data_IF_579497709509
#
_entry.id   IF_579497709509
#
_cell.length_a   1.000
_cell.length_b   1.000
_cell.length_c   1.000
_cell.angle_alpha   90.00
_cell.angle_beta   90.00
_cell.angle_gamma   90.00
#
_symmetry.space_group_name_H-M   'P 1'
#
loop_
_entity.id
_entity.type
_entity.pdbx_description
1 polymer ?
#
# COMPACT_ATOMS: atom_id res chain seq x y z
N UNK A 1 29.76 -9.95 8.93
CA UNK A 1 28.92 -9.75 9.83
C UNK A 1 28.08 -8.22 9.27
N UNK A 2 27.03 -8.46 8.89
CA UNK A 2 26.08 -7.32 8.33
C UNK A 2 25.91 -6.23 9.51
N UNK A 3 25.50 -5.27 8.56
CA UNK A 3 24.74 -4.09 9.58
C UNK A 3 23.12 -3.88 9.34
N UNK A 4 22.56 -3.19 10.19
CA UNK A 4 21.22 -2.59 10.26
C UNK A 4 21.07 -1.57 9.91
N UNK A 5 20.68 -1.10 8.36
CA UNK A 5 19.86 0.38 8.29
C UNK A 5 19.05 0.55 9.05
N UNK A 6 18.88 1.54 10.05
CA UNK A 6 17.23 2.08 10.71
C UNK A 6 16.95 3.53 10.52
N UNK A 7 15.90 3.37 9.49
CA UNK A 7 14.98 4.49 9.12
C UNK A 7 14.38 5.36 10.14
N UNK A 8 14.11 5.99 10.47
CA UNK A 8 12.33 6.23 10.96
C UNK A 8 11.76 7.13 10.49
N UNK A 9 10.73 7.00 9.71
CA UNK A 9 9.67 7.96 8.79
C UNK A 9 8.83 8.87 8.89
N UNK A 10 8.64 9.91 8.76
CA UNK A 10 8.16 11.32 9.18
C UNK A 10 6.78 11.33 8.55
N UNK A 11 6.29 10.65 7.61
CA UNK A 11 5.41 10.21 6.94
C UNK A 11 4.86 8.87 7.06
N UNK A 12 3.62 8.87 7.58
CA UNK A 12 2.88 7.47 7.53
C UNK A 12 2.22 6.82 6.64
N UNK A 13 2.30 5.35 6.55
CA UNK A 13 1.31 4.93 4.85
C UNK A 13 0.12 5.46 4.85
N UNK A 14 -0.77 6.31 5.41
CA UNK A 14 -1.83 6.93 5.17
C UNK A 14 -2.17 8.02 5.15
N UNK A 15 -0.92 8.81 4.94
CA UNK A 15 -0.71 10.53 4.44
C UNK A 15 -1.40 10.62 3.46
N UNK A 16 -2.88 10.41 3.65
CA UNK A 16 -3.69 11.71 3.20
C UNK A 16 -3.27 13.03 3.91
N UNK A 17 -2.28 13.60 3.48
CA UNK A 17 -2.07 14.92 3.66
C UNK A 17 -3.45 16.10 4.00
N UNK A 18 -3.92 15.53 5.54
CA UNK A 18 -5.06 16.35 5.70
C UNK A 18 -5.15 16.30 7.01
N UNK A 19 -4.30 17.16 7.73
CA UNK A 19 -4.19 17.73 8.45
C UNK A 19 -3.41 19.16 8.72
N UNK A 20 -3.97 19.88 8.27
CA UNK A 20 -3.29 21.03 7.89
C UNK A 20 -3.54 21.94 9.36
N UNK A 21 -4.46 21.21 10.60
CA UNK A 21 -5.15 21.77 11.55
C UNK A 21 -4.25 21.37 12.79
N UNK A 22 -3.57 20.17 12.37
CA UNK A 22 -2.57 19.74 13.78
C UNK A 22 -1.52 19.74 14.33
N UNK A 23 -1.06 20.85 13.73
CA UNK A 23 0.41 21.72 14.55
C UNK A 23 0.88 21.41 15.90
N UNK A 24 -0.20 20.95 16.79
CA UNK A 24 0.06 20.01 18.42
C UNK A 24 0.02 19.08 18.27
N UNK A 25 0.28 17.93 17.56
CA UNK A 25 0.01 16.76 17.49
C UNK A 25 1.29 15.48 17.10
N UNK A 26 1.63 16.23 15.71
CA UNK A 26 2.52 15.35 15.13
C UNK A 26 4.60 15.99 15.61
N UNK A 27 4.40 16.57 16.67
CA UNK A 27 5.78 16.86 17.31
C UNK A 27 6.27 15.69 18.42
N UNK A 28 4.40 15.08 19.21
CA UNK A 28 4.68 14.02 20.36
C UNK A 28 5.39 12.65 19.10
N UNK A 29 4.39 12.36 18.29
CA UNK A 29 4.51 10.97 17.53
C UNK A 29 5.95 10.99 16.98
N UNK A 30 6.61 12.29 16.45
CA UNK A 30 7.76 12.33 15.99
C UNK A 30 8.81 11.41 17.12
N UNK A 31 8.60 12.59 18.67
CA UNK A 31 9.52 12.23 19.81
C UNK A 31 9.34 11.02 19.87
N UNK A 32 8.07 10.17 20.47
CA UNK A 32 8.09 8.92 20.07
C UNK A 32 8.89 7.89 19.89
N UNK A 33 8.78 7.84 18.26
CA UNK A 33 9.10 7.38 17.13
C UNK A 33 10.84 7.31 17.78
N UNK A 34 11.36 8.59 17.43
CA UNK A 34 12.73 8.95 17.94
C UNK A 34 13.42 8.43 19.24
N UNK A 35 12.91 8.48 19.94
CA UNK A 35 12.96 7.63 21.48
C UNK A 35 12.93 6.46 21.85
N UNK A 36 11.86 5.72 20.30
CA UNK A 36 11.64 3.99 20.59
C UNK A 36 13.12 3.63 19.68
N UNK A 37 13.14 4.04 18.48
CA UNK A 37 14.34 4.32 17.83
C UNK A 37 16.00 4.08 18.35
N UNK A 38 16.18 5.21 19.80
CA UNK A 38 16.77 5.20 19.88
C UNK A 38 17.93 4.40 21.36
N UNK A 39 16.48 3.89 21.93
CA UNK A 39 16.69 2.25 22.65
C UNK A 39 16.91 1.30 21.86
N UNK A 40 16.41 1.26 20.95
CA UNK A 40 16.73 -0.38 20.08
C UNK A 40 18.04 -0.12 19.67
N UNK A 41 18.98 1.52 18.69
CA UNK A 41 20.01 1.77 18.51
C UNK A 41 20.89 1.08 19.85
N UNK A 42 20.71 1.58 21.04
CA UNK A 42 21.09 1.30 21.82
C UNK A 42 21.66 -0.37 22.21
N UNK A 43 20.45 -1.35 22.45
CA UNK A 43 19.84 -2.23 22.36
C UNK A 43 20.49 -3.07 21.44
N UNK A 44 20.72 -3.08 20.39
CA UNK A 44 21.03 -3.57 19.64
C UNK A 44 22.96 -3.53 19.30
N UNK A 45 23.59 -2.16 19.76
CA UNK A 45 24.52 -2.01 20.03
C UNK A 45 25.33 -2.91 21.06
N UNK A 46 24.85 -3.04 21.82
CA UNK A 46 24.75 -3.74 23.27
C UNK A 46 25.16 -4.88 22.75
N UNK A 47 24.83 -5.63 21.91
CA UNK A 47 24.71 -7.15 21.40
C UNK A 47 25.71 -7.15 20.07
N UNK A 48 26.65 -6.11 20.24
CA UNK A 48 27.65 -6.05 19.09
C UNK A 48 27.49 -5.55 17.71
N UNK A 49 25.88 -5.43 17.09
CA UNK A 49 25.42 -5.53 16.26
C UNK A 49 25.93 -3.85 15.33
N UNK A 50 26.37 -4.11 14.16
CA UNK A 50 26.68 -2.65 13.69
C UNK A 50 25.00 -2.25 13.04
N UNK A 51 25.37 -0.78 13.25
CA UNK A 51 23.87 0.31 13.00
C UNK A 51 24.52 1.21 11.78
N UNK A 52 23.46 1.60 11.02
CA UNK A 52 23.74 2.93 10.47
C UNK A 52 22.16 3.68 10.35
N UNK A 53 22.43 4.90 10.65
CA UNK A 53 20.91 5.51 11.07
C UNK A 53 21.40 6.79 9.64
N UNK A 54 20.16 6.63 8.57
CA UNK A 54 20.21 8.30 7.66
C UNK A 54 20.01 9.49 8.98
N UNK A 55 20.26 10.81 8.62
CA UNK A 55 19.86 11.94 8.82
C UNK A 55 18.29 11.78 8.85
N UNK A 56 17.66 12.80 10.08
CA UNK A 56 16.17 12.99 9.88
C UNK A 56 15.68 13.69 8.99
N UNK A 57 16.66 14.24 8.38
CA UNK A 57 16.35 16.15 7.65
C UNK A 57 16.31 15.20 6.24
N UNK A 58 16.67 13.85 6.05
CA UNK A 58 16.18 12.93 4.73
C UNK A 58 15.07 13.01 4.24
N UNK A 59 14.91 13.33 2.91
CA UNK A 59 13.29 12.65 2.34
C UNK A 59 13.68 11.33 2.32
N UNK A 60 12.31 10.66 1.99
CA UNK A 60 12.28 9.19 1.22
C UNK A 60 13.13 8.70 0.51
N UNK A 61 13.33 9.06 -0.51
CA UNK A 61 13.99 9.13 -1.37
C UNK A 61 15.37 9.36 -1.24
N UNK A 62 15.62 10.52 -0.62
CA UNK A 62 17.43 10.27 0.02
C UNK A 62 17.75 9.21 0.94
N UNK A 63 16.76 8.95 1.61
CA UNK A 63 17.01 7.99 3.08
C UNK A 63 17.67 6.46 2.00
N UNK A 64 16.54 6.14 0.98
CA UNK A 64 16.96 5.32 -0.13
C UNK A 64 18.23 5.38 -0.65
N UNK A 65 18.60 6.51 -1.85
CA UNK A 65 19.90 6.78 -2.06
C UNK A 65 20.76 6.61 -1.02
N UNK A 66 21.00 6.96 -0.15
CA UNK A 66 21.71 6.78 1.21
C UNK A 66 22.52 5.56 1.93
N UNK A 67 21.52 4.65 2.05
CA UNK A 67 21.15 3.39 2.30
C UNK A 67 21.93 2.80 1.18
N UNK A 68 21.49 2.66 -0.38
CA UNK A 68 22.05 1.91 -1.33
C UNK A 68 23.59 2.61 -1.33
N UNK A 69 23.94 3.40 -1.32
CA UNK A 69 25.30 3.62 -1.44
C UNK A 69 26.30 3.20 -0.54
N UNK A 70 25.67 2.84 0.80
CA UNK A 70 26.32 2.47 1.65
C UNK A 70 26.49 0.73 1.92
N UNK A 71 25.30 -0.04 1.58
CA UNK A 71 24.95 -1.03 1.62
C UNK A 71 25.54 -2.39 1.30
N UNK A 72 26.48 -3.33 1.47
CA UNK A 72 26.35 -4.35 1.45
C UNK A 72 25.36 -5.24 1.36
N UNK A 73 25.67 -6.65 0.70
CA UNK A 73 25.12 -7.70 0.29
C UNK A 73 24.54 -8.95 2.02
N UNK A 74 25.19 -8.58 2.69
CA UNK A 74 25.08 -9.19 4.20
C UNK A 74 23.90 -8.30 5.03
N UNK A 75 23.60 -7.28 4.66
CA UNK A 75 23.14 -5.98 5.36
C UNK A 75 21.42 -6.12 5.33
N UNK A 76 20.80 -5.46 6.33
CA UNK A 76 19.33 -5.38 6.17
C UNK A 76 19.22 -3.92 6.45
N UNK A 77 17.85 -3.25 5.82
CA UNK A 77 17.05 -2.47 6.41
C UNK A 77 15.27 -2.48 6.90
N UNK A 78 15.71 -1.22 7.84
CA UNK A 78 14.23 -1.34 8.52
C UNK A 78 13.64 0.17 8.60
N UNK A 79 12.43 0.94 8.00
CA UNK A 79 12.02 2.28 8.49
C UNK A 79 10.81 1.86 9.53
N UNK A 80 10.92 2.47 10.32
CA UNK A 80 9.97 2.61 11.79
C UNK A 80 9.14 3.62 11.38
N UNK A 81 7.64 3.41 11.58
CA UNK A 81 7.03 4.69 11.61
C UNK A 81 5.78 4.39 12.33
N UNK A 82 5.16 5.10 12.89
CA UNK A 82 4.15 5.28 13.73
C UNK A 82 2.98 5.90 12.54
N UNK A 83 1.47 5.07 12.65
CA UNK A 83 0.16 5.24 11.73
C UNK A 83 -0.79 6.47 12.71
N UNK A 84 -1.53 7.20 11.99
CA UNK A 84 -3.16 7.32 12.43
C UNK A 84 -4.04 6.50 11.63
N UNK A 85 -5.10 6.26 12.44
CA UNK A 85 -6.19 5.87 11.61
C UNK A 85 -7.51 6.68 12.07
N UNK A 86 -8.41 6.91 11.20
CA UNK A 86 -9.64 7.07 11.33
C UNK A 86 -10.85 6.42 12.39
N UNK A 87 -10.74 5.10 11.79
CA UNK A 87 -11.18 3.81 13.22
C UNK A 87 -10.28 3.87 14.32
N UNK A 88 -10.96 4.55 15.05
CA UNK A 88 -10.98 4.60 16.65
C UNK A 88 -10.30 3.26 17.64
N UNK A 89 -10.90 1.87 17.29
CA UNK A 89 -10.64 0.47 17.46
C UNK A 89 -9.37 0.26 16.87
N UNK A 90 -8.65 0.69 15.86
CA UNK A 90 -7.94 -0.12 15.36
C UNK A 90 -6.49 0.22 15.79
N UNK A 91 -5.43 -0.97 15.99
CA UNK A 91 -4.46 -1.12 17.00
C UNK A 91 -3.33 -2.19 16.71
N UNK A 92 -2.31 -2.36 16.86
CA UNK A 92 -1.25 -3.22 17.10
C UNK A 92 0.00 -2.72 15.88
N UNK A 93 0.77 -3.70 15.65
CA UNK A 93 1.99 -3.61 14.60
C UNK A 93 1.50 -4.53 13.55
N UNK A 94 2.21 -4.09 12.26
CA UNK A 94 2.21 -4.84 10.90
C UNK A 94 3.57 -4.63 10.33
N UNK A 95 3.93 -5.45 9.72
CA UNK A 95 5.20 -5.35 8.83
C UNK A 95 4.89 -5.85 7.14
N UNK A 96 5.46 -4.44 6.96
CA UNK A 96 5.47 -4.11 5.05
C UNK A 96 6.67 -4.58 4.80
N UNK A 97 6.02 -5.19 3.27
CA UNK A 97 7.35 -5.96 2.58
C UNK A 97 7.02 -6.25 0.89
N UNK A 98 7.92 -6.38 0.32
CA UNK A 98 7.78 -6.69 -1.27
C UNK A 98 7.15 -7.32 -1.43
N UNK A 99 5.43 -7.48 -2.14
CA UNK A 99 4.96 -8.39 -2.70
C UNK A 99 5.75 -9.29 -3.48
N UNK A 100 5.30 -10.97 -3.29
CA UNK A 100 5.66 -11.96 -4.38
C UNK A 100 7.02 -12.52 -3.54
N UNK A 101 7.14 -11.57 -2.69
CA UNK A 101 9.13 -11.67 -2.43
C UNK A 101 8.34 -13.03 -0.77
N UNK A 102 7.95 -14.29 -0.82
CA UNK A 102 8.10 -14.95 0.67
C UNK A 102 8.97 -14.96 1.81
N UNK A 103 10.32 -14.59 1.39
CA UNK A 103 11.49 -14.57 2.25
C UNK A 103 11.13 -13.60 2.92
N UNK A 104 10.55 -12.13 2.21
CA UNK A 104 10.71 -11.14 3.03
C UNK A 104 8.97 -10.98 3.32
N UNK A 105 8.20 -11.86 3.41
CA UNK A 105 6.97 -12.19 3.78
C UNK A 105 7.54 -12.44 5.43
N UNK A 106 8.35 -14.05 5.33
CA UNK A 106 8.50 -14.77 6.61
C UNK A 106 9.34 -13.82 7.46
N UNK A 107 10.14 -12.93 6.71
CA UNK A 107 11.17 -11.80 7.63
C UNK A 107 10.23 -10.91 8.74
N UNK A 108 8.77 -10.08 7.55
CA UNK A 108 8.59 -9.90 8.55
C UNK A 108 7.54 -10.00 9.55
N UNK A 109 6.81 -11.04 9.42
CA UNK A 109 6.41 -12.28 10.41
C UNK A 109 7.33 -12.73 11.57
N UNK A 110 8.54 -12.73 11.51
CA UNK A 110 9.75 -12.92 12.74
C UNK A 110 9.58 -11.68 13.41
N UNK A 111 9.54 -10.72 13.03
CA UNK A 111 9.68 -9.26 13.37
C UNK A 111 8.72 -9.25 14.26
N UNK A 112 7.52 -9.04 13.36
CA UNK A 112 6.35 -8.85 14.43
C UNK A 112 6.24 -9.62 15.36
N UNK A 113 5.99 -10.72 14.90
CA UNK A 113 6.09 -12.06 16.53
C UNK A 113 7.17 -11.80 17.64
N UNK A 114 8.51 -11.51 17.24
CA UNK A 114 9.61 -11.01 18.27
C UNK A 114 8.82 -9.58 19.21
N UNK A 115 8.46 -9.22 18.26
CA UNK A 115 7.93 -7.81 19.30
C UNK A 115 6.51 -8.09 20.42
N UNK A 116 5.84 -8.88 19.49
CA UNK A 116 4.09 -9.13 20.44
C UNK A 116 4.63 -10.25 21.37
N UNK A 117 5.99 -11.34 21.09
CA UNK A 117 6.56 -12.06 22.19
C UNK A 117 6.89 -11.13 23.33
N UNK A 118 7.35 -9.96 23.25
CA UNK A 118 8.16 -9.17 24.72
C UNK A 118 6.96 -8.57 24.84
N UNK A 119 5.91 -8.17 24.03
CA UNK A 119 4.61 -6.71 24.42
C UNK A 119 3.40 -7.65 24.00
N UNK A 120 3.21 -8.96 24.81
CA UNK A 120 1.64 -9.44 24.63
C UNK A 120 0.84 -8.56 24.18
N UNK A 121 0.58 -7.55 24.47
CA UNK A 121 -0.74 -6.49 24.91
C UNK A 121 -1.01 -5.77 23.67
N UNK A 122 -0.01 -6.37 22.36
CA UNK A 122 -0.08 -5.37 21.03
C UNK A 122 -0.61 -6.57 20.11
N UNK A 123 -1.56 -6.18 19.34
CA UNK A 123 -2.09 -7.17 18.52
C UNK A 123 -0.92 -7.09 17.30
N UNK A 124 -1.13 -8.43 17.07
CA UNK A 124 -0.34 -8.89 16.01
C UNK A 124 -0.77 -8.67 14.44
N UNK A 125 -0.95 -7.85 13.30
CA UNK A 125 -1.14 -8.08 12.52
C UNK A 125 -0.62 -8.71 11.03
N UNK A 126 -0.14 -9.30 11.53
CA UNK A 126 1.29 -10.06 10.51
C UNK A 126 1.78 -8.97 9.77
N UNK A 127 2.48 -9.77 8.42
CA UNK A 127 3.35 -9.34 7.53
C UNK A 127 2.26 -8.92 6.52
N UNK A 128 2.52 -7.62 5.88
CA UNK A 128 1.42 -7.54 4.51
C UNK A 128 2.25 -6.92 3.50
N UNK A 129 1.49 -7.46 1.91
CA UNK A 129 2.21 -7.34 0.89
C UNK A 129 2.28 -5.99 0.84
N UNK A 130 3.33 -4.75 0.48
CA UNK A 130 3.33 -3.12 0.04
C UNK A 130 2.09 -2.97 -0.88
N UNK A 131 1.58 -3.84 -1.84
CA UNK A 131 0.42 -3.41 -2.71
C UNK A 131 -1.19 -3.16 -1.75
N UNK A 132 -0.84 -3.71 -0.43
CA UNK A 132 -1.93 -2.93 0.56
C UNK A 132 -1.85 -1.59 0.95
N UNK A 133 -0.42 -0.89 0.70
CA UNK A 133 -0.75 0.41 1.32
C UNK A 133 -1.37 1.54 0.53
N UNK A 134 -2.01 2.57 0.93
CA UNK A 134 -2.82 3.62 0.18
C UNK A 134 -2.14 3.80 -1.24
N UNK A 135 -1.44 4.01 -1.91
CA UNK A 135 -0.75 4.07 -2.89
C UNK A 135 -0.17 3.08 -3.57
N UNK A 136 -0.72 1.68 -2.76
CA UNK A 136 -0.47 0.23 -3.92
C UNK A 136 0.92 -0.34 -4.28
N UNK A 137 2.06 0.73 -3.46
CA UNK A 137 3.46 0.57 -3.22
C UNK A 137 4.25 1.31 -1.87
N UNK A 138 4.98 1.01 -1.83
CA UNK A 138 6.12 1.27 -0.77
C UNK A 138 7.64 1.60 -1.48
N UNK A 139 7.97 3.03 -1.80
CA UNK A 139 9.11 2.36 -2.28
C UNK A 139 10.34 2.17 -1.21
N UNK A 140 10.36 2.15 -0.32
CA UNK A 140 11.33 1.31 1.09
C UNK A 140 11.31 0.44 0.66
N UNK A 141 10.26 -0.75 0.38
CA UNK A 141 10.41 -2.14 -0.04
C UNK A 141 10.80 -2.59 -1.19
N UNK A 142 10.96 -1.50 -2.00
CA UNK A 142 11.09 -1.75 -3.61
C UNK A 142 12.26 -1.53 -4.23
N UNK A 143 12.73 -0.28 -3.85
CA UNK A 143 14.44 0.47 -3.72
C UNK A 143 15.28 0.35 -2.98
N UNK A 144 15.26 -0.05 -1.78
CA UNK A 144 16.27 -0.44 -1.01
C UNK A 144 16.96 -1.61 -1.25
N UNK A 145 18.32 -1.56 -2.14
CA UNK A 145 18.74 -2.68 -2.77
C UNK A 145 19.29 -4.36 -1.72
N UNK A 146 19.11 -3.82 -0.39
CA UNK A 146 19.27 -4.39 0.19
C UNK A 146 17.86 -5.40 0.60
N UNK A 147 17.66 -6.42 1.41
CA UNK A 147 16.45 -6.77 1.93
C UNK A 147 15.81 -5.75 3.28
N UNK A 148 14.55 -5.33 3.05
CA UNK A 148 14.27 -4.09 3.43
C UNK A 148 12.60 -4.63 4.01
N UNK A 149 12.21 -4.14 5.41
CA UNK A 149 10.51 -3.85 5.58
C UNK A 149 10.51 -2.75 6.18
N UNK A 150 8.69 -2.26 6.09
CA UNK A 150 8.53 -0.78 6.95
C UNK A 150 7.76 -1.12 7.60
N UNK A 151 8.03 -1.21 9.02
CA UNK A 151 7.69 -1.34 10.32
C UNK A 151 6.29 -0.50 10.97
N UNK A 152 5.22 -0.95 10.52
CA UNK A 152 4.10 -0.56 11.72
C UNK A 152 4.41 -0.68 13.22
N UNK A 153 4.85 0.74 13.85
CA UNK A 153 5.14 0.36 15.35
C UNK A 153 3.47 -0.03 16.28
N UNK A 154 2.46 0.68 15.86
CA UNK A 154 1.20 0.79 16.26
C UNK A 154 0.40 2.37 15.93
N UNK A 155 -0.43 2.23 16.30
CA UNK A 155 -1.77 3.72 15.44
C UNK A 155 -1.42 4.94 17.13
N UNK A 156 -1.49 6.08 16.67
CA UNK A 156 -0.92 6.95 17.80
C UNK A 156 -2.06 7.76 18.38
N UNK A 157 -3.31 7.61 17.74
CA UNK A 157 -4.69 8.10 18.06
C UNK A 157 -5.44 6.69 18.98
N UNK A 158 -4.78 5.29 19.01
CA UNK A 158 -5.59 4.67 19.79
C UNK A 158 -4.56 5.17 21.40
N UNK A 159 -5.29 5.11 22.22
CA UNK A 159 -4.97 5.60 23.88
C UNK A 159 -4.44 3.97 24.73
N UNK A 160 -4.43 2.96 23.60
CA UNK A 160 -3.67 1.94 24.54
C UNK A 160 -2.85 1.78 24.08
N UNK A 161 -2.82 1.71 22.75
CA UNK A 161 -1.35 1.52 22.08
C UNK A 161 0.01 3.02 22.05
N UNK A 162 -0.42 4.14 22.39
CA UNK A 162 0.39 5.31 23.11
C UNK A 162 0.57 4.77 24.24
N UNK A 163 -0.33 4.55 24.84
CA UNK A 163 0.32 4.43 26.60
C UNK A 163 1.28 2.84 26.39
N UNK A 164 1.27 1.80 25.84
CA UNK A 164 1.76 0.75 25.90
C UNK A 164 3.47 0.99 25.40
N UNK A 165 3.33 2.49 24.03
CA UNK A 165 5.06 2.66 23.60
C UNK A 165 5.25 3.58 24.96
N UNK A 166 4.94 4.52 25.29
CA UNK A 166 5.16 4.87 27.16
C UNK A 166 5.93 4.55 28.21
N UNK A 167 4.89 3.54 28.76
CA UNK A 167 5.35 2.75 29.47
C UNK A 167 6.27 1.36 29.58
N UNK A 168 5.67 0.64 28.42
CA UNK A 168 6.72 -0.60 27.68
C UNK A 168 7.75 -0.24 26.80
N UNK A 169 8.03 1.07 26.66
CA UNK A 169 9.03 1.29 25.62
C UNK A 169 10.73 0.12 25.47
N UNK A 170 11.07 -0.07 26.58
CA UNK A 170 12.34 -1.12 26.92
C UNK A 170 11.97 -2.47 26.12
N UNK A 171 10.81 -2.93 26.33
CA UNK A 171 10.38 -4.32 25.90
C UNK A 171 10.54 -4.28 24.41
N UNK A 172 9.87 -2.77 23.66
CA UNK A 172 9.31 -2.46 22.57
C UNK A 172 11.09 -2.92 21.76
N UNK A 173 12.05 -1.98 22.41
CA UNK A 173 13.43 -2.09 21.98
C UNK A 173 13.92 -3.34 22.24
N UNK A 174 13.54 -4.35 23.06
CA UNK A 174 14.15 -5.33 23.03
C UNK A 174 13.77 -6.51 22.12
N UNK A 175 12.40 -6.57 22.05
CA UNK A 175 11.35 -7.41 20.99
C UNK A 175 11.95 -7.13 19.81
N UNK A 176 11.86 -5.65 18.85
CA UNK A 176 13.01 -5.24 17.98
C UNK A 176 13.93 -5.85 17.86
N UNK A 177 14.64 -5.87 18.98
CA UNK A 177 16.28 -6.27 18.23
C UNK A 177 16.36 -8.00 18.22
N UNK A 178 15.34 -8.59 19.01
CA UNK A 178 15.81 -10.24 19.02
C UNK A 178 14.95 -10.82 17.59
N UNK A 179 13.96 -9.68 17.14
CA UNK A 179 13.45 -10.02 15.94
C UNK A 179 14.13 -9.48 14.95
N UNK A 180 15.04 -8.19 14.82
CA UNK A 180 16.21 -8.01 14.01
C UNK A 180 17.05 -8.96 13.84
N UNK A 181 17.79 -9.30 15.11
CA UNK A 181 19.36 -10.19 15.18
C UNK A 181 18.62 -11.15 14.80
N UNK A 182 17.68 -12.06 14.80
CA UNK A 182 17.02 -13.50 14.18
C UNK A 182 16.70 -13.71 12.21
N UNK A 183 16.35 -11.85 12.43
CA UNK A 183 16.51 -11.94 10.35
C UNK A 183 17.48 -11.26 10.38
N UNK A 184 18.68 -10.79 10.61
CA UNK A 184 20.34 -10.86 10.47
C UNK A 184 21.22 -12.20 9.87
N UNK A 185 20.62 -13.05 10.79
CA UNK A 185 21.12 -14.21 11.12
C UNK A 185 20.51 -15.22 10.10
N UNK A 186 19.74 -14.99 9.71
CA UNK A 186 18.61 -15.51 8.61
C UNK A 186 19.37 -14.85 7.14
N UNK A 187 19.46 -13.72 6.91
CA UNK A 187 19.88 -13.40 5.90
C UNK A 187 21.21 -13.30 5.70
N UNK A 188 22.34 -13.48 6.52
CA UNK A 188 23.50 -13.85 5.93
C UNK A 188 23.33 -15.58 5.70
N UNK A 189 22.42 -16.77 6.00
CA UNK A 189 22.37 -17.92 5.54
C UNK A 189 21.85 -18.11 3.65
N UNK A 190 21.15 -16.70 3.65
CA UNK A 190 20.87 -16.89 2.27
C UNK A 190 21.53 -16.29 1.68
N UNK A 191 22.74 -15.44 2.03
CA UNK A 191 23.68 -15.51 0.92
C UNK A 191 24.74 -16.40 1.28
N UNK A 192 25.17 -16.88 -0.41
CA UNK A 192 25.94 -17.92 -0.70
C UNK A 192 27.60 -17.63 0.33
N UNK A 193 27.41 -18.54 0.95
CA UNK A 193 28.43 -18.94 2.32
C UNK A 193 29.93 -19.05 1.29
N UNK A 194 30.88 -18.33 0.99
CA UNK A 194 32.27 -18.67 0.85
C UNK A 194 32.53 -19.73 1.94
N UNK A 195 33.10 -20.87 1.59
CA UNK A 195 33.17 -21.74 2.75
C UNK A 195 34.47 -21.65 3.41
N UNK A 196 35.00 -22.07 5.00
CA UNK A 196 36.01 -21.19 5.37
C UNK A 196 37.34 -21.62 5.16
N UNK A 197 37.81 -22.34 4.01
CA UNK A 197 38.72 -22.80 3.39
C UNK A 197 39.61 -21.82 2.12
N UNK A 198 38.68 -21.31 1.70
CA UNK A 198 39.31 -20.32 0.48
C UNK A 198 39.86 -19.21 1.20
N UNK A 199 40.60 -18.43 1.43
CA UNK A 199 41.37 -17.08 1.19
C UNK A 199 40.47 -16.65 -0.05
N UNK A 200 40.29 -15.53 -0.02
CA UNK A 200 39.71 -14.41 -0.69
C UNK A 200 40.05 -15.21 -2.10
N UNK A 201 39.56 -15.81 -3.15
CA UNK A 201 39.26 -15.75 -4.52
C UNK A 201 38.64 -14.75 -5.10
N UNK A 202 39.01 -13.66 -5.16
CA UNK A 202 38.24 -12.90 -6.67
C UNK A 202 37.56 -12.64 -7.29
N UNK A 203 37.66 -13.90 -8.07
CA UNK A 203 37.57 -14.50 -9.42
C UNK A 203 35.98 -15.64 -8.67
N UNK A 204 35.56 -15.82 -7.59
CA UNK A 204 34.31 -16.64 -7.79
C UNK A 204 32.83 -15.97 -7.95
N UNK A 205 32.47 -15.82 -9.12
CA UNK A 205 31.45 -15.30 -10.16
C UNK A 205 30.31 -15.67 -9.02
N UNK A 206 29.78 -14.88 -8.93
CA UNK A 206 28.15 -15.27 -7.90
C UNK A 206 27.45 -15.59 -9.14
N UNK A 207 26.39 -16.75 -8.95
CA UNK A 207 25.70 -17.04 -9.90
C UNK A 207 24.15 -16.96 -9.00
N UNK A 208 23.44 -16.57 -9.42
CA UNK A 208 21.72 -16.36 -9.44
C UNK A 208 20.88 -17.26 -9.96
N UNK A 209 20.42 -18.01 -9.42
CA UNK A 209 19.21 -19.15 -10.08
C UNK A 209 18.55 -18.00 -10.84
N UNK A 210 18.02 -18.98 -12.09
CA UNK A 210 17.24 -19.23 -13.08
C UNK A 210 15.81 -18.81 -12.36
N UNK A 211 15.47 -18.31 -13.43
CA UNK A 211 13.23 -18.20 -13.39
C UNK A 211 12.84 -18.31 -14.99
N UNK A 212 11.91 -19.23 -14.70
CA UNK A 212 11.18 -19.54 -16.26
C UNK A 212 10.41 -18.11 -16.25
N UNK A 213 10.34 -17.65 -17.33
CA UNK A 213 9.14 -16.44 -17.81
C UNK A 213 8.14 -16.93 -18.57
N UNK A 214 6.48 -16.86 -18.16
CA UNK A 214 5.55 -17.20 -18.90
C UNK A 214 5.26 -15.70 -19.19
N UNK A 215 4.71 -15.02 -20.25
CA UNK A 215 4.54 -13.95 -21.07
C UNK A 215 3.26 -14.41 -21.93
N UNK A 216 2.22 -13.67 -21.30
CA UNK A 216 0.26 -14.02 -21.97
C UNK A 216 0.18 -15.37 -21.75
N UNK A 217 0.69 -16.46 -21.22
CA UNK A 217 -0.10 -17.65 -21.21
C UNK A 217 1.31 -18.48 -21.97
N UNK A 218 2.28 -17.79 -22.95
CA UNK A 218 3.24 -18.77 -23.03
C UNK A 218 4.93 -18.57 -22.43
N UNK A 219 5.68 -19.85 -22.64
CA UNK A 219 6.97 -19.52 -22.49
C UNK A 219 7.77 -18.68 -22.53
N UNK A 220 8.30 -18.01 -22.17
CA UNK A 220 9.39 -16.71 -22.76
C UNK A 220 10.92 -17.31 -22.81
N UNK A 221 11.51 -17.19 -24.39
CA UNK A 221 12.80 -17.94 -24.07
C UNK A 221 13.73 -17.32 -23.42
N UNK A 222 14.18 -16.17 -22.88
CA UNK A 222 15.13 -15.69 -22.04
C UNK A 222 14.61 -15.89 -20.65
N UNK A 223 15.83 -16.18 -19.76
CA UNK A 223 15.28 -16.65 -17.75
C UNK A 223 15.71 -15.51 -17.35
N UNK A 224 14.50 -15.28 -16.21
CA UNK A 224 15.10 -13.86 -15.48
C UNK A 224 15.73 -14.67 -14.50
N UNK A 225 15.99 -14.06 -13.50
CA UNK A 225 17.16 -14.35 -12.24
C UNK A 225 16.42 -13.99 -10.78
N UNK A 226 16.51 -14.79 -9.80
CA UNK A 226 15.85 -14.80 -8.49
C UNK A 226 17.27 -13.77 -7.38
N UNK A 227 16.94 -12.64 -7.04
CA UNK A 227 18.34 -12.13 -6.04
C UNK A 227 17.19 -11.61 -4.61
N UNK A 228 17.85 -12.10 -4.08
CA UNK A 228 17.35 -11.88 -2.55
C UNK A 228 15.74 -12.24 -2.62
N UNK A 229 14.98 -13.38 -3.16
CA UNK A 229 13.57 -13.52 -3.30
C UNK A 229 12.89 -12.68 -4.01
N UNK A 230 13.80 -11.67 -4.93
CA UNK A 230 13.24 -10.76 -5.68
C UNK A 230 13.24 -11.30 -7.40
N UNK A 231 12.01 -11.11 -7.69
CA UNK A 231 12.67 -12.03 -9.79
C UNK A 231 12.66 -10.67 -10.24
N UNK A 232 14.04 -10.69 -11.35
CA UNK A 232 14.48 -9.83 -12.19
C UNK A 232 14.55 -10.42 -13.25
N UNK A 233 13.88 -9.38 -14.47
CA UNK A 233 13.57 -9.80 -16.18
C UNK A 233 14.82 -9.14 -16.61
N UNK A 234 15.33 -9.23 -18.06
CA UNK A 234 16.33 -8.88 -18.33
C UNK A 234 15.56 -7.46 -19.25
N UNK A 235 16.26 -6.45 -19.47
CA UNK A 235 15.73 -5.20 -19.58
C UNK A 235 14.91 -4.82 -20.79
N UNK A 236 16.05 -5.38 -21.76
CA UNK A 236 15.53 -5.67 -23.21
C UNK A 236 14.07 -6.39 -23.55
N UNK A 237 13.18 -7.51 -22.56
CA UNK A 237 12.19 -8.04 -23.03
C UNK A 237 11.07 -6.45 -22.16
N UNK A 238 11.76 -6.24 -21.55
CA UNK A 238 10.87 -3.91 -20.95
C UNK A 238 10.44 -3.48 -21.68
N UNK A 239 11.62 -3.38 -23.21
CA UNK A 239 11.52 -2.46 -24.27
C UNK A 239 10.64 -3.26 -25.04
N UNK A 240 11.02 -4.68 -25.36
CA UNK A 240 10.50 -5.28 -26.50
C UNK A 240 8.47 -5.38 -26.36
N UNK A 241 8.31 -5.54 -24.87
CA UNK A 241 6.65 -5.08 -24.60
C UNK A 241 6.64 -3.06 -24.63
N UNK A 242 6.99 -2.76 -24.96
CA UNK A 242 7.04 -1.28 -25.57
C UNK A 242 6.60 -0.23 -24.16
N UNK A 243 7.25 -1.06 -22.67
CA UNK A 243 6.93 -0.58 -21.61
C UNK A 243 8.50 0.20 -21.54
N UNK A 244 8.28 1.60 -20.97
CA UNK A 244 8.90 2.80 -21.00
C UNK A 244 9.78 2.61 -20.06
N UNK A 245 11.17 2.07 -19.82
CA UNK A 245 12.27 1.64 -18.93
C UNK A 245 12.32 2.75 -17.70
N UNK A 246 12.31 4.03 -18.77
CA UNK A 246 12.68 5.28 -17.63
C UNK A 246 11.95 5.71 -16.67
N UNK A 247 10.73 5.17 -16.89
CA UNK A 247 9.99 5.03 -15.70
C UNK A 247 9.97 4.61 -14.14
N UNK A 248 11.36 3.27 -14.70
CA UNK A 248 11.33 2.87 -13.49
C UNK A 248 12.41 2.87 -12.75
N UNK A 249 12.56 3.09 -11.40
CA UNK A 249 14.07 3.68 -10.87
C UNK A 249 14.95 3.00 -11.10
N UNK A 250 16.01 3.32 -11.11
CA UNK A 250 17.50 2.98 -11.35
C UNK A 250 18.16 1.72 -10.31
N UNK A 251 16.97 2.29 -9.05
CA UNK A 251 17.70 1.38 -8.00
C UNK A 251 16.66 0.13 -8.02
N UNK A 252 15.91 -0.68 -9.11
CA UNK A 252 15.24 -1.26 -9.10
C UNK A 252 16.13 -2.02 -10.42
N UNK A 253 17.18 -1.77 -10.81
CA UNK A 253 17.83 -2.45 -11.44
C UNK A 253 19.16 -2.84 -11.41
N UNK A 254 19.86 -3.56 -11.86
CA UNK A 254 20.99 -4.41 -11.82
C UNK A 254 22.04 -4.83 -12.66
N UNK A 255 23.17 -4.80 -12.96
CA UNK A 255 24.04 -5.00 -14.26
C UNK A 255 24.50 -6.92 -13.34
N UNK A 256 24.26 -7.67 -14.33
CA UNK A 256 24.83 -9.22 -14.02
C UNK A 256 24.93 -9.84 -15.28
N UNK A 257 26.68 -10.49 -15.31
CA UNK A 257 26.50 -11.03 -16.76
C UNK A 257 26.71 -10.43 -17.68
N UNK A 258 26.58 -9.01 -17.54
CA UNK A 258 27.01 -7.90 -18.84
C UNK A 258 25.70 -7.62 -19.48
N UNK A 259 24.51 -8.50 -18.93
CA UNK A 259 23.00 -7.86 -19.09
C UNK A 259 22.44 -7.39 -17.80
N UNK A 260 21.23 -6.19 -18.11
CA UNK A 260 20.58 -5.55 -17.19
C UNK A 260 19.42 -6.25 -17.07
N UNK A 261 19.39 -6.02 -15.82
CA UNK A 261 18.15 -6.90 -15.03
C UNK A 261 17.11 -5.62 -14.15
N UNK A 262 15.74 -5.66 -14.27
CA UNK A 262 14.78 -5.01 -13.57
C UNK A 262 14.07 -5.60 -12.59
N UNK A 263 13.91 -4.99 -11.54
CA UNK A 263 12.80 -6.08 -10.50
C UNK A 263 11.32 -6.47 -11.38
N UNK A 264 10.80 -7.32 -11.43
CA UNK A 264 9.50 -7.76 -12.49
C UNK A 264 8.59 -6.79 -11.93
N UNK A 265 8.33 -6.94 -10.64
CA UNK A 265 7.59 -5.98 -9.86
C UNK A 265 6.81 -4.55 -10.13
N UNK A 266 8.96 -4.19 -10.68
CA UNK A 266 8.49 -2.30 -11.03
C UNK A 266 7.46 -2.47 -12.32
N UNK A 267 7.40 -3.11 -13.35
CA UNK A 267 6.60 -3.12 -14.41
C UNK A 267 5.16 -3.05 -13.94
N UNK A 268 5.24 -3.11 -12.54
CA UNK A 268 3.54 -3.17 -12.12
C UNK A 268 3.23 -1.41 -12.46
N UNK A 269 4.31 -0.38 -12.13
CA UNK A 269 4.04 0.74 -12.29
C UNK A 269 3.59 0.88 -14.13
N UNK A 270 4.10 0.41 -14.64
CA UNK A 270 3.78 0.25 -16.42
C UNK A 270 2.42 -0.65 -16.63
N UNK A 271 1.36 -0.53 -16.34
CA UNK A 271 0.42 -1.23 -16.43
C UNK A 271 0.68 -3.20 -16.88
N UNK A 272 1.85 -3.50 -16.43
CA UNK A 272 1.57 -4.73 -16.57
C UNK A 272 1.30 -6.11 -14.83
N UNK A 273 1.11 -7.38 -15.06
CA UNK A 273 0.53 -7.87 -14.22
C UNK A 273 1.70 -8.92 -13.92
N UNK A 274 1.57 -8.99 -12.49
CA UNK A 274 2.77 -10.10 -12.42
C UNK A 274 2.45 -11.20 -11.26
N UNK A 275 2.75 -12.10 -11.50
CA UNK A 275 2.32 -13.14 -10.29
C UNK A 275 3.65 -13.86 -10.52
N UNK A 276 4.04 -14.81 -9.04
CA UNK A 276 5.03 -15.36 -8.98
C UNK A 276 4.77 -16.96 -8.51
N UNK A 277 5.14 -17.70 -8.88
CA UNK A 277 5.09 -19.08 -8.87
C UNK A 277 6.83 -19.80 -7.78
N UNK A 278 6.60 -19.72 -6.55
CA UNK A 278 7.92 -20.42 -6.13
C UNK A 278 8.70 -21.82 -6.39
N UNK A 279 7.08 -22.56 -7.02
CA UNK A 279 7.63 -24.14 -6.65
C UNK A 279 7.82 -24.40 -7.84
N UNK A 280 7.45 -24.01 -9.06
CA UNK A 280 7.50 -23.98 -10.62
C UNK A 280 9.28 -22.96 -10.68
N UNK A 281 9.53 -21.78 -10.21
CA UNK A 281 10.39 -20.37 -10.38
C UNK A 281 9.69 -19.78 -11.59
N UNK A 282 8.73 -20.08 -11.61
CA UNK A 282 7.82 -19.22 -12.77
C UNK A 282 6.90 -18.07 -12.33
N UNK A 283 7.71 -17.02 -13.37
CA UNK A 283 7.22 -15.59 -13.38
C UNK A 283 6.18 -16.03 -14.49
N UNK A 284 4.79 -15.43 -13.93
CA UNK A 284 3.73 -14.88 -14.78
C UNK A 284 3.28 -13.41 -14.91
N UNK A 285 3.84 -13.03 -15.93
CA UNK A 285 4.04 -11.83 -16.63
C UNK A 285 3.17 -11.16 -17.73
N UNK A 286 1.36 -10.57 -17.28
CA UNK A 286 0.58 -10.16 -18.51
C UNK A 286 0.56 -8.82 -18.82
N UNK A 287 0.90 -8.70 -20.10
CA UNK A 287 0.58 -7.24 -20.44
C UNK A 287 -0.67 -7.35 -21.70
N UNK A 288 -1.02 -7.63 -21.86
CA UNK A 288 -2.83 -8.23 -22.68
C UNK A 288 -3.79 -7.98 -21.61
N UNK A 289 -4.63 -6.99 -21.58
CA UNK A 289 -5.63 -7.07 -20.65
C UNK A 289 -7.10 -7.38 -21.40
N UNK A 290 -8.28 -7.61 -20.70
CA UNK A 290 -9.55 -6.88 -21.31
C UNK A 290 -9.86 -5.15 -21.18
N UNK A 291 -9.31 -5.09 -20.36
CA UNK A 291 -8.85 -3.39 -20.21
C UNK A 291 -8.07 -2.69 -20.57
N UNK A 292 -8.32 -1.80 -21.91
CA UNK A 292 -7.57 -1.00 -21.99
C UNK A 292 -6.96 -0.06 -21.31
N UNK A 293 -5.23 -0.01 -21.59
CA UNK A 293 -4.97 0.83 -20.13
C UNK A 293 -5.77 2.69 -20.26
N UNK A 294 -6.03 3.12 -21.48
CA UNK A 294 -6.85 4.43 -21.41
C UNK A 294 -7.77 4.38 -20.68
N UNK A 295 -8.69 3.02 -20.36
CA UNK A 295 -9.72 3.28 -19.90
C UNK A 295 -10.46 3.13 -18.79
N UNK A 296 -9.31 2.74 -17.71
CA UNK A 296 -8.96 2.18 -16.42
C UNK A 296 -9.58 3.27 -15.66
N UNK A 297 -9.12 4.90 -16.24
CA UNK A 297 -9.20 5.93 -14.90
C UNK A 297 -10.37 6.74 -15.55
N UNK A 298 -11.47 6.26 -16.60
CA UNK A 298 -12.51 6.59 -16.79
C UNK A 298 -13.77 6.55 -15.95
N UNK A 299 -14.70 7.49 -15.52
CA UNK A 299 -15.73 7.48 -14.68
C UNK A 299 -16.79 6.72 -14.73
N UNK A 300 -17.29 7.19 -16.34
CA UNK A 300 -18.45 6.51 -16.98
C UNK A 300 -17.86 5.58 -18.06
N UNK A 301 -18.49 4.28 -17.69
CA UNK A 301 -18.33 3.37 -18.53
C UNK A 301 -18.89 1.95 -17.65
N UNK A 302 -18.57 0.81 -18.38
CA UNK A 302 -19.40 -0.44 -17.39
C UNK A 302 -17.92 -0.92 -16.47
N UNK A 303 -18.06 -1.06 -15.56
CA UNK A 303 -17.22 -2.09 -14.56
C UNK A 303 -17.20 -3.13 -14.69
N UNK A 304 -16.18 -3.57 -14.85
CA UNK A 304 -15.53 -5.38 -15.27
C UNK A 304 -15.68 -6.26 -13.98
N UNK A 305 -15.44 -6.07 -13.13
CA UNK A 305 -15.40 -6.78 -11.23
C UNK A 305 -17.17 -7.62 -11.56
N UNK A 306 -17.15 -8.74 -11.19
CA UNK A 306 -19.02 -9.31 -10.55
C UNK A 306 -18.97 -9.06 -8.72
N UNK A 307 -20.09 -8.95 -8.57
CA UNK A 307 -21.24 -8.76 -7.58
C UNK A 307 -20.23 -9.77 -6.40
N UNK A 308 -19.72 -11.28 -6.64
CA UNK A 308 -19.30 -11.85 -5.63
C UNK A 308 -17.24 -11.49 -6.10
N UNK A 309 -17.07 -10.63 -6.61
CA UNK A 309 -15.35 -10.28 -6.48
C UNK A 309 -15.56 -9.25 -5.87
N UNK A 310 -16.52 -8.68 -5.99
CA UNK A 310 -16.85 -7.04 -5.26
C UNK A 310 -16.70 -7.34 -3.78
N UNK A 311 -17.84 -8.30 -3.45
CA UNK A 311 -18.25 -9.24 -1.85
C UNK A 311 -16.30 -9.86 -1.66
N UNK A 312 -15.91 -10.38 -2.39
CA UNK A 312 -15.20 -11.18 -1.69
C UNK A 312 -13.89 -10.05 -1.24
N UNK A 313 -13.79 -8.72 -2.63
CA UNK A 313 -12.88 -7.63 -2.01
C UNK A 313 -12.74 -7.18 -0.98
N UNK A 314 -13.97 -6.61 -0.74
CA UNK A 314 -14.73 -6.41 0.74
C UNK A 314 -14.38 -7.14 1.68
N UNK A 315 -14.89 -8.44 1.82
CA UNK A 315 -14.53 -9.59 2.97
C UNK A 315 -13.34 -9.22 3.34
N UNK A 316 -12.42 -9.60 2.21
CA UNK A 316 -10.93 -9.70 2.47
C UNK A 316 -9.88 -8.32 2.87
N UNK A 317 -11.00 -7.05 3.09
CA UNK A 317 -10.04 -6.30 3.67
C UNK A 317 -11.29 -5.73 5.01
N UNK A 318 -12.10 -5.76 5.03
CA UNK A 318 -13.43 -5.63 6.61
C UNK A 318 -14.17 -7.12 6.31
N UNK A 319 -13.82 -8.30 6.73
CA UNK A 319 -15.05 -9.19 6.90
C UNK A 319 -16.50 -8.62 7.83
N UNK A 320 -16.16 -7.75 9.03
CA UNK A 320 -17.19 -7.61 9.83
C UNK A 320 -18.57 -6.35 8.95
N UNK A 321 -17.72 -5.77 8.09
CA UNK A 321 -18.80 -4.94 6.81
C UNK A 321 -19.98 -6.15 6.76
N UNK A 322 -19.74 -7.65 6.12
CA UNK A 322 -20.33 -8.07 5.27
C UNK A 322 -22.10 -8.28 6.44
N UNK A 323 -21.72 -8.07 7.62
CA UNK A 323 -23.12 -8.21 8.36
C UNK A 323 -23.94 -7.45 8.41
N UNK A 324 -24.08 -5.61 7.54
CA UNK A 324 -24.34 -4.77 7.55
C UNK A 324 -24.74 -4.38 6.15
N UNK A 325 -23.49 -4.95 5.39
CA UNK A 325 -23.26 -4.28 3.73
C UNK A 325 -23.48 -5.56 3.12
N UNK A 326 -23.55 -6.45 3.13
CA UNK A 326 -23.78 -7.61 1.98
C UNK A 326 -23.98 -7.63 0.85
N UNK A 327 -25.08 -6.80 0.81
CA UNK A 327 -26.10 -6.58 -0.85
C UNK A 327 -25.47 -5.01 -1.02
N UNK A 328 -24.41 -4.21 -0.40
CA UNK A 328 -23.47 -3.50 -1.33
C UNK A 328 -23.40 -3.52 -2.85
N UNK A 329 -22.68 -4.53 -2.89
CA UNK A 329 -22.07 -5.14 -3.89
C UNK A 329 -22.79 -5.10 -5.07
N UNK A 330 -24.15 -5.38 -5.07
CA UNK A 330 -25.41 -5.57 -5.99
C UNK A 330 -25.77 -4.16 -6.51
N UNK A 331 -25.80 -3.67 -5.08
CA UNK A 331 -26.16 -1.86 -5.01
C UNK A 331 -25.68 -1.02 -5.78
N UNK A 332 -24.33 -0.95 -5.88
CA UNK A 332 -23.24 -0.08 -6.99
C UNK A 332 -23.28 -0.60 -8.40
N UNK A 333 -23.70 -2.28 -8.66
CA UNK A 333 -23.47 -2.65 -9.61
C UNK A 333 -24.75 -2.13 -10.55
N UNK A 334 -26.22 -2.32 -9.96
CA UNK A 334 -27.71 -1.75 -10.30
C UNK A 334 -27.41 -0.26 -10.85
N UNK A 335 -27.47 0.68 -9.45
CA UNK A 335 -27.49 1.79 -9.35
C UNK A 335 -26.34 2.73 -10.48
N UNK A 336 -25.23 2.23 -10.70
CA UNK A 336 -24.14 2.52 -11.51
C UNK A 336 -24.58 2.07 -12.92
N UNK A 337 -25.06 0.70 -13.55
CA UNK A 337 -25.12 0.43 -14.61
C UNK A 337 -26.37 1.18 -15.13
N UNK A 338 -27.45 1.71 -14.39
CA UNK A 338 -28.38 2.77 -14.97
C UNK A 338 -27.95 3.82 -15.36
N UNK A 339 -27.18 4.61 -14.63
CA UNK A 339 -26.83 6.02 -14.99
C UNK A 339 -25.31 5.36 -16.04
N UNK A 340 -25.03 4.55 -16.24
CA UNK A 340 -23.61 4.61 -16.99
C UNK A 340 -22.25 4.87 -16.59
N UNK A 341 -22.26 4.51 -15.18
CA UNK A 341 -21.02 4.97 -14.56
C UNK A 341 -20.13 3.37 -14.23
N UNK A 342 -19.38 3.55 -14.05
CA UNK A 342 -18.20 2.53 -13.40
C UNK A 342 -18.42 2.34 -12.22
N UNK A 343 -18.97 1.10 -12.16
CA UNK A 343 -19.12 0.51 -10.56
C UNK A 343 -17.72 0.22 -10.10
N UNK A 344 -17.20 -0.66 -10.73
CA UNK A 344 -15.91 -0.78 -9.84
C UNK A 344 -15.16 0.44 -9.16
N UNK A 345 -14.88 1.54 -10.29
CA UNK A 345 -14.43 2.83 -9.63
C UNK A 345 -15.17 3.33 -8.66
N UNK A 346 -16.52 3.14 -8.55
CA UNK A 346 -17.47 3.95 -7.49
C UNK A 346 -17.17 3.00 -6.36
N UNK A 347 -17.24 1.36 -6.27
CA UNK A 347 -17.08 1.16 -5.22
C UNK A 347 -15.32 1.32 -4.73
N UNK A 348 -14.84 1.26 -5.34
CA UNK A 348 -13.73 1.68 -4.82
C UNK A 348 -13.00 3.00 -4.01
N UNK A 349 -13.55 3.71 -4.86
CA UNK A 349 -13.79 5.43 -4.25
C UNK A 349 -14.75 5.06 -2.51
N UNK A 350 -15.68 4.48 -2.98
CA UNK A 350 -16.37 3.76 -1.83
C UNK A 350 -15.19 3.41 -0.16
N UNK A 351 -14.43 2.43 -0.78
CA UNK A 351 -13.85 1.73 0.20
C UNK A 351 -12.47 2.72 0.23
N UNK A 352 -12.05 3.94 0.10
CA UNK A 352 -11.63 5.09 0.25
C UNK A 352 -12.36 5.67 1.31
N UNK A 353 -13.14 6.29 1.13
CA UNK A 353 -13.77 7.28 1.65
C UNK A 353 -14.10 6.63 3.50
N UNK A 354 -15.06 5.65 3.20
CA UNK A 354 -15.83 4.92 4.09
C UNK A 354 -14.45 3.92 5.28
N UNK A 355 -13.00 3.60 4.66
CA UNK A 355 -12.18 3.13 5.07
C UNK A 355 -12.47 1.27 5.01
N UNK A 356 -13.13 0.99 3.96
CA UNK A 356 -13.54 0.21 3.15
C UNK A 356 -14.96 -0.56 4.87
N UNK A 357 -15.80 0.58 4.61
CA UNK A 357 -16.91 0.49 5.74
C UNK A 357 -16.62 0.37 7.00
N UNK A 358 -15.57 0.95 7.41
CA UNK A 358 -15.32 1.20 9.19
C UNK A 358 -15.96 2.29 9.48
N UNK A 359 -16.17 3.45 9.04
CA UNK A 359 -16.71 4.40 8.95
C UNK A 359 -15.30 5.45 9.83
N UNK A 360 -15.29 6.88 9.75
CA UNK A 360 -14.31 7.66 10.43
C UNK A 360 -13.80 8.54 9.36
N UNK A 361 -13.37 9.58 9.55
CA UNK A 361 -13.40 11.02 8.78
C UNK A 361 -15.09 11.79 9.19
N UNK A 362 -15.48 11.73 10.42
CA UNK A 362 -16.93 12.66 10.64
C UNK A 362 -18.09 11.80 9.85
N UNK A 363 -18.03 11.09 9.38
CA UNK A 363 -19.06 10.46 8.76
C UNK A 363 -19.67 9.55 9.46
N UNK A 364 -20.55 8.94 9.74
CA UNK A 364 -21.14 7.70 10.71
C UNK A 364 -21.73 6.78 9.61
N UNK A 365 -21.57 5.90 9.99
CA UNK A 365 -22.31 4.67 9.45
C UNK A 365 -23.98 4.61 8.78
N UNK A 366 -24.82 5.44 9.85
CA UNK A 366 -26.31 5.50 10.19
C UNK A 366 -26.57 6.46 8.98
N UNK A 367 -25.29 7.55 8.42
CA UNK A 367 -25.74 8.33 7.37
C UNK A 367 -25.65 8.16 5.82
N UNK A 368 -25.26 6.79 6.07
CA UNK A 368 -25.33 5.62 4.69
C UNK A 368 -24.91 6.50 3.35
N UNK A 369 -23.75 7.46 3.57
CA UNK A 369 -23.09 8.24 3.19
C UNK A 369 -21.59 7.81 2.69
N UNK A 370 -21.72 7.13 1.76
CA UNK A 370 -20.44 6.52 1.05
C UNK A 370 -19.43 6.94 0.46
N UNK A 371 -19.51 8.29 0.09
CA UNK A 371 -18.79 9.25 -0.74
C UNK A 371 -18.54 10.59 -0.28
N UNK A 372 -18.29 10.54 1.09
CA UNK A 372 -18.47 11.85 2.14
C UNK A 372 -18.82 12.91 1.38
N UNK A 373 -19.95 12.85 0.76
CA UNK A 373 -21.38 14.06 0.33
C UNK A 373 -21.58 14.62 1.10
N UNK A 374 -21.34 16.25 1.14
CA UNK A 374 -21.52 17.40 1.50
C UNK A 374 -23.13 17.86 1.62
N UNK A 375 -23.76 18.12 2.81
CA UNK A 375 -25.42 18.51 2.81
C UNK A 375 -25.35 19.93 1.51
N UNK A 376 -26.82 20.09 1.73
CA UNK A 376 -27.11 21.24 0.69
C UNK A 376 -26.54 22.23 1.59
N UNK A 377 -26.34 23.95 1.24
CA UNK A 377 -25.77 24.56 1.97
C UNK A 377 -27.43 25.48 2.76
N UNK A 378 -28.70 24.59 2.27
CA UNK A 378 -29.75 25.40 3.18
C UNK A 378 -29.70 24.62 4.24
N UNK A 379 -29.55 23.10 4.29
CA UNK A 379 -29.33 22.60 5.33
C UNK A 379 -28.21 22.61 6.57
N UNK A 380 -26.95 22.60 5.84
CA UNK A 380 -26.09 23.45 6.81
C UNK A 380 -25.78 24.35 7.42
N UNK A 381 -26.62 26.08 7.19
CA UNK A 381 -27.38 26.34 7.74
C UNK A 381 -28.39 26.31 9.06
N UNK A 382 -29.18 25.23 8.94
CA UNK A 382 -29.82 24.66 9.87
C UNK A 382 -29.40 23.85 11.05
N UNK A 383 -28.75 23.01 10.30
CA UNK A 383 -28.01 22.06 11.35
C UNK A 383 -26.72 22.60 11.94
N UNK A 384 -26.14 23.78 12.53
CA UNK A 384 -24.65 24.26 12.63
C UNK A 384 -24.00 22.84 13.06
N UNK A 385 -22.47 22.47 12.87
CA UNK A 385 -22.20 21.31 13.26
C UNK A 385 -21.65 21.19 14.55
N UNK A 386 -22.63 20.02 14.46
CA UNK A 386 -22.59 18.94 15.81
C UNK A 386 -21.11 18.07 15.37
N UNK A 387 -20.76 16.67 15.60
CA UNK A 387 -19.74 16.55 15.46
C UNK A 387 -20.09 15.24 14.29
N UNK A 388 -20.97 15.14 13.39
CA UNK A 388 -21.20 14.50 12.46
C UNK A 388 -21.64 15.49 11.02
N UNK A 389 -20.38 15.95 10.08
CA UNK A 389 -20.43 16.32 9.05
C UNK A 389 -20.96 15.84 7.49
N UNK A 390 -21.67 16.51 6.57
CA UNK A 390 -22.28 15.81 5.87
C UNK A 390 -23.83 15.51 5.36
N UNK A 391 -23.99 14.80 4.03
CA UNK A 391 -25.50 14.47 3.59
C UNK A 391 -25.37 12.94 4.62
N UNK A 392 -27.18 12.96 4.53
CA UNK A 392 -27.63 11.79 5.40
C UNK A 392 -28.67 10.97 4.13
N UNK A 393 -28.53 9.38 4.24
CA UNK A 393 -29.27 9.28 3.04
C UNK A 393 -30.64 8.05 4.24
N UNK A 394 -31.43 8.08 3.50
CA UNK A 394 -32.81 7.19 4.35
C UNK A 394 -32.37 5.29 4.14
N UNK A 395 -31.88 5.17 2.87
CA UNK A 395 -31.15 3.56 2.77
C UNK A 395 -29.71 3.97 1.96
N UNK A 396 -29.48 2.36 1.94
CA UNK A 396 -27.55 1.87 1.43
C UNK A 396 -28.15 2.18 0.00
N UNK A 397 -29.41 2.12 -0.59
CA UNK A 397 -30.12 2.30 -1.91
C UNK A 397 -29.52 4.00 -2.64
N UNK A 398 -30.10 4.36 -1.59
CA UNK A 398 -29.85 6.07 -1.60
C UNK A 398 -28.92 6.65 -1.58
N UNK A 399 -27.86 6.44 -0.56
CA UNK A 399 -26.72 6.82 -0.68
C UNK A 399 -25.72 6.55 -1.86
N UNK A 400 -25.85 5.39 -2.24
CA UNK A 400 -25.68 4.82 -3.51
C UNK A 400 -25.61 5.68 -4.70
N UNK A 401 -27.23 5.32 -5.05
CA UNK A 401 -27.49 6.22 -5.99
C UNK A 401 -26.42 7.74 -5.89
N UNK A 402 -26.85 8.57 -4.68
CA UNK A 402 -26.52 10.04 -4.53
C UNK A 402 -24.91 9.83 -4.61
N UNK A 403 -24.00 8.83 -4.81
CA UNK A 403 -22.71 8.47 -5.09
C UNK A 403 -23.28 8.50 -6.91
N UNK A 404 -23.64 7.84 -7.14
CA UNK A 404 -23.51 7.41 -9.10
C UNK A 404 -24.15 8.78 -9.28
N UNK A 405 -25.02 9.48 -8.73
CA UNK A 405 -25.25 10.57 -9.41
C UNK A 405 -23.92 11.71 -9.57
N UNK A 406 -23.36 11.56 -8.49
CA UNK A 406 -22.28 12.37 -8.39
C UNK A 406 -21.67 12.55 -9.26
N UNK A 407 -20.55 11.19 -9.41
CA UNK A 407 -19.65 10.63 -9.99
C UNK A 407 -20.15 11.13 -11.58
N UNK A 408 -21.35 10.92 -11.85
CA UNK A 408 -21.90 11.19 -13.32
C UNK A 408 -21.95 12.61 -13.50
N UNK A 409 -22.50 13.46 -12.21
CA UNK A 409 -22.22 14.99 -12.16
C UNK A 409 -20.81 15.35 -13.39
N UNK A 410 -20.17 15.12 -12.20
CA UNK A 410 -18.42 15.23 -12.70
C UNK A 410 -17.86 15.24 -13.65
N UNK A 411 -18.46 13.50 -14.07
CA UNK A 411 -17.91 12.74 -15.43
C UNK A 411 -18.90 12.78 -17.07
N UNK A 412 -20.23 13.37 -16.76
CA UNK A 412 -20.95 13.60 -17.71
C UNK A 412 -21.81 14.67 -17.98
N UNK A 413 -22.28 15.38 -19.11
CA UNK A 413 -23.19 16.04 -19.44
C UNK A 413 -24.67 15.70 -19.77
N UNK A 414 -24.55 14.13 -19.72
CA UNK A 414 -25.65 13.78 -19.94
C UNK A 414 -26.58 13.38 -19.45
N UNK A 415 -28.53 13.54 -19.59
CA UNK A 415 -28.88 13.70 -18.29
C UNK A 415 -29.37 12.52 -17.34
N UNK A 416 -29.68 12.64 -16.23
CA UNK A 416 -29.82 11.54 -15.34
C UNK A 416 -30.69 10.58 -15.37
N UNK A 417 -31.06 9.36 -15.74
CA UNK A 417 -32.08 8.95 -15.88
C UNK A 417 -33.13 8.32 -14.32
N UNK A 418 -32.58 8.59 -13.15
CA UNK A 418 -32.81 8.49 -11.82
C UNK A 418 -33.39 10.34 -11.52
N UNK A 419 -34.19 10.01 -10.72
CA UNK A 419 -34.83 11.42 -9.91
C UNK A 419 -33.52 12.14 -9.03
N UNK A 420 -33.20 13.42 -8.92
CA UNK A 420 -31.88 13.61 -8.48
C UNK A 420 -31.82 13.60 -7.02
N UNK A 421 -30.79 12.79 -6.26
CA UNK A 421 -31.16 12.89 -4.61
C UNK A 421 -29.57 13.23 -3.97
N UNK A 422 -29.08 13.32 -4.71
CA UNK A 422 -27.22 13.78 -4.92
C UNK A 422 -27.78 15.50 -4.28
N UNK A 423 -27.07 16.05 -3.23
CA UNK A 423 -27.51 17.57 -2.77
C UNK A 423 -27.29 18.39 -2.96
N UNK A 424 -25.77 18.28 -3.44
CA UNK A 424 -25.10 19.32 -4.80
C UNK A 424 -25.41 19.35 -6.17
N UNK A 425 -25.76 18.18 -6.39
CA UNK A 425 -25.83 17.80 -8.30
C UNK A 425 -25.89 19.13 -8.68
N UNK A 426 -26.47 20.25 -9.01
CA UNK A 426 -27.05 21.31 -9.47
C UNK A 426 -26.15 22.29 -9.03
N UNK A 427 -24.82 22.24 -8.23
CA UNK A 427 -23.76 23.11 -7.83
C UNK A 427 -22.37 22.59 -8.95
N UNK A 428 -22.40 21.56 -8.91
CA UNK A 428 -21.08 20.80 -10.23
C UNK A 428 -21.82 21.57 -11.31
N UNK A 429 -20.12 21.92 -11.99
CA UNK A 429 -19.83 21.71 -13.51
C UNK A 429 -19.96 20.56 -14.11
N UNK A 430 -21.07 20.68 -15.02
CA UNK A 430 -21.62 18.87 -15.42
C UNK A 430 -20.55 18.87 -16.07
N UNK A 431 -19.64 17.33 -15.92
CA UNK A 431 -18.59 17.48 -17.26
C UNK A 431 -17.41 17.78 -17.18
N UNK A 432 -16.86 18.37 -15.61
CA UNK A 432 -15.67 18.65 -16.05
C UNK A 432 -14.42 18.17 -15.47
N UNK A 433 -14.50 16.64 -14.78
CA UNK A 433 -13.97 15.66 -14.74
C UNK A 433 -14.22 14.14 -15.15
N UNK A 434 -13.65 14.23 -16.60
CA UNK A 434 -14.30 12.89 -17.14
C UNK A 434 -13.61 11.49 -16.37
N UNK A 435 -12.21 12.37 -15.91
CA UNK A 435 -11.09 10.36 -15.52
C UNK A 435 -11.13 11.03 -14.04
N UNK A 436 -10.33 9.97 -13.77
CA UNK A 436 -10.02 9.98 -12.17
C UNK A 436 -9.26 10.65 -11.56
N UNK A 437 -8.01 11.09 -12.63
CA UNK A 437 -7.21 12.05 -12.42
C UNK A 437 -7.58 13.64 -12.09
N UNK A 438 -8.92 13.89 -12.72
CA UNK A 438 -9.24 15.35 -12.45
C UNK A 438 -10.69 15.30 -11.04
N UNK A 439 -10.72 14.16 -10.47
CA UNK A 439 -11.17 13.95 -8.93
C UNK A 439 -10.41 15.10 -7.86
N UNK A 440 -9.00 14.72 -8.31
CA UNK A 440 -7.61 15.49 -7.38
C UNK A 440 -8.15 16.97 -7.01
N UNK A 441 -8.27 17.24 -6.25
CA UNK A 441 -8.19 18.99 -5.81
C UNK A 441 -10.07 19.04 -5.61
N UNK A 442 -10.83 18.20 -6.75
CA UNK A 442 -12.87 18.67 -7.09
C UNK A 442 -13.31 17.62 -5.91
N UNK A 443 -13.31 16.27 -5.52
CA UNK A 443 -14.16 15.75 -4.61
C UNK A 443 -13.06 15.40 -3.34
N UNK A 444 -11.60 15.63 -3.61
CA UNK A 444 -11.04 15.48 -2.00
C UNK A 444 -9.84 16.50 -2.46
N UNK A 445 -9.49 17.20 -1.60
CA UNK A 445 -8.31 18.24 -1.41
C UNK A 445 -6.67 17.14 -1.38
N UNK A 446 -7.16 15.71 -1.04
CA UNK A 446 -5.52 14.75 -0.99
C UNK A 446 -4.80 14.80 -1.84
N UNK A 447 -3.65 15.07 -2.32
CA UNK A 447 -3.11 15.43 -3.68
C UNK A 447 -2.59 13.79 -4.25
N UNK A 448 -3.28 12.74 -3.24
CA UNK A 448 -2.59 11.68 -4.20
C UNK A 448 -3.96 10.88 -4.26
N UNK A 449 -5.42 11.24 -4.17
CA UNK A 449 -6.71 10.65 -3.94
C UNK A 449 -6.66 9.70 -5.26
N UNK A 450 -7.08 10.11 -6.94
CA UNK A 450 -6.75 9.74 -7.77
C UNK A 450 -5.85 8.27 -8.13
N UNK A 451 -4.64 8.38 -7.18
CA UNK A 451 -3.56 7.40 -6.69
C UNK A 451 -4.15 6.37 -6.53
N UNK A 452 -4.88 6.70 -5.43
CA UNK A 452 -5.21 5.25 -4.13
C UNK A 452 -6.40 4.65 -4.45
N UNK A 453 -7.30 5.33 -5.39
CA UNK A 453 -8.35 5.45 -6.47
C UNK A 453 -8.22 4.31 -6.97
N UNK A 454 -6.98 4.02 -8.20
CA UNK A 454 -6.46 3.37 -9.09
C UNK A 454 -5.94 2.48 -8.28
N UNK A 455 -4.37 2.47 -7.38
CA UNK A 455 -4.38 1.49 -6.99
C UNK A 455 -4.85 0.77 -6.02
N UNK A 456 -6.18 0.96 -5.60
CA UNK A 456 -6.90 0.05 -5.21
C UNK A 456 -8.28 -0.61 -6.57
N UNK A 457 -8.31 -0.29 -7.42
CA UNK A 457 -8.93 -0.85 -8.33
C UNK A 457 -8.13 -1.79 -9.14
N UNK A 458 -6.62 -1.54 -8.89
CA UNK A 458 -5.76 -2.38 -9.57
C UNK A 458 -6.06 -3.35 -8.56
N UNK A 459 -5.88 -3.52 -7.43
CA UNK A 459 -6.02 -4.54 -6.70
C UNK A 459 -7.21 -5.68 -6.49
N UNK A 460 -8.60 -5.14 -6.90
CA UNK A 460 -9.08 -5.44 -7.10
C UNK A 460 -9.21 -6.00 -8.19
N UNK A 461 -8.60 -5.74 -9.59
CA UNK A 461 -8.53 -6.74 -11.03
C UNK A 461 -7.38 -7.92 -10.54
N UNK A 462 -6.36 -7.44 -10.05
CA UNK A 462 -5.85 -8.20 -9.31
C UNK A 462 -6.30 -9.52 -8.47
N UNK A 463 -7.44 -9.82 -7.78
CA UNK A 463 -7.59 -10.10 -6.95
C UNK A 463 -8.99 -10.93 -7.75
N UNK A 464 -9.31 -10.35 -8.64
CA UNK A 464 -10.52 -11.12 -9.69
C UNK A 464 -10.21 -11.62 -10.66
N UNK A 465 -8.84 -11.60 -11.08
CA UNK A 465 -7.66 -12.33 -11.99
C UNK A 465 -8.32 -11.85 -13.74
N UNK A 466 -8.68 -10.09 -13.44
CA UNK A 466 -8.69 -9.32 -14.88
C UNK A 466 -7.87 -9.12 -14.99
N UNK A 467 -6.70 -9.00 -14.17
CA UNK A 467 -5.73 -8.34 -14.47
C UNK A 467 -4.46 -10.01 -14.10
#
# INVERSE_FOLDING_TARGET
MGKIFIAAGHNGLNSSSLAVDEMKGGTAEIAELAATRDLLIAELRSRGIAIAVPSSDLNLDEVIAWINVRATRQDIAIALYLDVTDANELRGTSAYHITHNAIRKRQAEILTSALTKRVPEILNRGAKADTIASLGSLSFCRQVAVPSLMLELLFTNNSQDRLLMQTRRRDYAIGLADGLQAWLSENAATVPVLSPSSRLDPNKNITYPEVNINLNGHSYEERGILVSGNVLIPADLVDRLGLNLDQIPLACRMRYQGIVYVQAIALRELNASISWDSATRTLYLRTIFEICAGQIDQIMGLGHASEVQLLMFLKNNNEAALNSYGDLPQIYRQEAEIEGVNHDLAFCQMCIETGFLRFGKAIASEQNNFASLGTSPRVAIANPPSQQTGASFESPQLGVRAHIQQLKCYASTAPLFQAVIAPRFHLVARGIAPRVSQLTGRWAIDPFYDRKILALLRRLYESAGIF
#
